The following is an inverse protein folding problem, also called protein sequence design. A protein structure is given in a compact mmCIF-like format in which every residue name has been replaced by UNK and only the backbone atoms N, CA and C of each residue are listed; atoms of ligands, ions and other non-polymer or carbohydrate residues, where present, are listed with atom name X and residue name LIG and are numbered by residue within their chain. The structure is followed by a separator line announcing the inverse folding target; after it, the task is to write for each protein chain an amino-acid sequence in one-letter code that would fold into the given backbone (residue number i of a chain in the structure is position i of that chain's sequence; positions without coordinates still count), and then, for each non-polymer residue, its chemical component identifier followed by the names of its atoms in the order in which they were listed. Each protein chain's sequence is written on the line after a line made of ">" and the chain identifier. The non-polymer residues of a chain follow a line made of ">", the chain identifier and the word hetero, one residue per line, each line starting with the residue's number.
data_IF_708034402605
#
_entry.id   IF_708034402605
#
_cell.length_a   1.000
_cell.length_b   1.000
_cell.length_c   1.000
_cell.angle_alpha   90.00
_cell.angle_beta   90.00
_cell.angle_gamma   90.00
#
_symmetry.space_group_name_H-M   'P 1'
#
loop_
_entity.id
_entity.type
_entity.pdbx_description
1 polymer ?
#
# COMPACT_ATOMS: atom_id res chain seq x y z
N UNK A 1 -24.55 7.13 -14.07
CA UNK A 1 -22.63 7.68 -14.20
C UNK A 1 -22.31 6.93 -15.61
N UNK A 2 -22.00 8.06 -16.11
CA UNK A 2 -21.09 7.86 -17.42
C UNK A 2 -19.61 6.84 -17.57
N UNK A 3 -19.95 5.75 -17.89
CA UNK A 3 -18.53 4.87 -18.42
C UNK A 3 -17.57 5.38 -19.56
N UNK A 4 -18.07 6.54 -19.85
CA UNK A 4 -17.48 6.30 -21.53
C UNK A 4 -15.91 7.48 -21.48
N UNK A 5 -15.70 7.55 -20.46
CA UNK A 5 -13.99 8.01 -20.47
C UNK A 5 -13.19 6.58 -19.85
N UNK A 6 -12.68 6.49 -20.91
CA UNK A 6 -11.60 5.63 -20.46
C UNK A 6 -9.78 5.56 -20.42
N UNK A 7 -10.17 6.56 -19.56
CA UNK A 7 -8.54 7.68 -18.98
C UNK A 7 -8.77 6.85 -17.29
N UNK A 8 -7.96 6.11 -16.71
CA UNK A 8 -7.84 6.19 -15.05
C UNK A 8 -7.62 7.12 -14.40
N UNK A 9 -8.90 7.33 -13.58
CA UNK A 9 -8.83 8.53 -12.51
C UNK A 9 -7.36 8.40 -11.62
N UNK A 10 -6.87 6.88 -11.58
CA UNK A 10 -5.62 7.02 -10.41
C UNK A 10 -4.56 6.19 -11.09
N UNK A 11 -3.51 6.76 -10.14
CA UNK A 11 -2.27 6.15 -10.90
C UNK A 11 -1.79 5.23 -9.30
N UNK A 12 -1.41 3.99 -9.24
CA UNK A 12 -0.79 2.87 -8.15
C UNK A 12 0.73 3.42 -8.17
N UNK A 13 1.11 3.52 -6.88
CA UNK A 13 2.57 3.76 -6.61
C UNK A 13 3.15 2.66 -5.56
N UNK A 14 3.94 2.45 -5.59
CA UNK A 14 4.94 1.03 -4.95
C UNK A 14 6.53 2.03 -5.08
N UNK A 15 6.85 2.60 -3.62
CA UNK A 15 8.52 2.99 -3.53
C UNK A 15 8.71 1.36 -3.07
N UNK A 16 10.20 0.85 -3.30
CA UNK A 16 10.50 -0.30 -2.53
C UNK A 16 12.20 -0.43 -2.57
N UNK A 17 12.71 -0.92 -1.44
CA UNK A 17 14.20 -1.70 -1.21
C UNK A 17 14.09 -3.11 -1.22
N UNK A 18 14.72 -4.13 -2.25
CA UNK A 18 14.25 -4.93 -2.16
C UNK A 18 12.86 -5.50 -2.23
N UNK A 19 13.28 -6.71 -1.82
CA UNK A 19 11.31 -7.51 -1.26
C UNK A 19 10.99 -8.25 -2.46
N UNK A 20 12.10 -8.47 -3.66
CA UNK A 20 11.83 -9.20 -4.56
C UNK A 20 10.39 -9.82 -5.30
N UNK A 21 10.15 -10.77 -4.04
CA UNK A 21 9.37 -11.98 -4.31
C UNK A 21 8.16 -11.40 -3.99
N UNK A 22 7.47 -10.76 -2.49
CA UNK A 22 6.63 -10.06 -2.53
C UNK A 22 6.11 -8.81 -3.42
N UNK A 23 6.85 -7.95 -3.96
CA UNK A 23 6.88 -7.23 -4.90
C UNK A 23 5.83 -7.55 -6.50
N UNK A 24 6.66 -8.93 -6.61
CA UNK A 24 6.13 -9.62 -7.71
C UNK A 24 4.62 -9.61 -7.44
N UNK A 25 3.81 -10.43 -6.35
CA UNK A 25 2.78 -11.04 -5.72
C UNK A 25 2.28 -9.76 -5.56
N UNK A 26 2.81 -8.34 -5.27
CA UNK A 26 1.68 -6.78 -5.07
C UNK A 26 1.59 -6.85 -6.58
N UNK A 27 2.09 -6.74 -7.75
CA UNK A 27 1.88 -6.26 -8.89
C UNK A 27 1.09 -7.00 -9.44
N UNK A 28 1.31 -8.47 -8.98
CA UNK A 28 0.38 -9.51 -9.72
C UNK A 28 -0.74 -9.38 -9.48
N UNK A 29 -1.22 -9.29 -8.41
CA UNK A 29 -2.52 -9.11 -7.25
C UNK A 29 -3.31 -7.59 -7.64
N UNK A 30 -2.32 -6.39 -8.18
CA UNK A 30 -2.61 -5.29 -9.00
C UNK A 30 -3.51 -5.39 -9.96
N UNK A 31 -2.78 -5.69 -10.77
CA UNK A 31 -3.24 -6.28 -12.26
C UNK A 31 -4.61 -7.33 -12.29
N UNK A 32 -4.35 -8.09 -11.41
CA UNK A 32 -5.45 -9.42 -11.60
C UNK A 32 -6.64 -8.48 -11.46
N UNK A 33 -6.24 -8.33 -10.10
CA UNK A 33 -7.73 -8.05 -9.13
C UNK A 33 -8.20 -6.44 -9.14
N UNK A 34 -7.43 -5.59 -9.35
CA UNK A 34 -8.13 -4.02 -9.20
C UNK A 34 -9.65 -4.08 -10.95
N UNK A 35 -10.39 -3.31 -10.54
CA UNK A 35 -11.38 -2.39 -11.45
C UNK A 35 -10.72 -1.37 -12.50
N UNK A 36 -9.60 -1.10 -12.20
CA UNK A 36 -8.89 -0.15 -13.41
C UNK A 36 -7.50 -0.55 -13.54
N UNK A 37 -7.77 -2.22 -14.35
CA UNK A 37 -6.43 -2.57 -14.64
C UNK A 37 -5.29 -1.92 -15.44
N UNK A 38 -5.89 -1.24 -16.23
CA UNK A 38 -5.16 -0.76 -17.27
C UNK A 38 -4.42 0.76 -16.39
N UNK A 39 -5.00 0.91 -15.24
CA UNK A 39 -3.90 2.27 -14.57
C UNK A 39 -2.73 2.41 -14.64
N UNK A 40 -2.15 3.35 -14.53
CA UNK A 40 -0.33 3.53 -14.48
C UNK A 40 -0.34 3.20 -13.19
N UNK A 41 1.17 2.81 -13.29
CA UNK A 41 1.88 2.53 -12.53
C UNK A 41 2.68 2.65 -12.28
N UNK A 42 3.20 3.20 -11.25
CA UNK A 42 4.69 4.24 -11.01
C UNK A 42 5.50 3.19 -10.25
N UNK A 43 6.54 2.32 -10.24
CA UNK A 43 7.60 2.09 -9.34
C UNK A 43 8.83 2.95 -9.26
N UNK A 44 9.22 2.59 -7.81
CA UNK A 44 10.23 3.58 -7.49
C UNK A 44 11.45 2.36 -6.33
N UNK A 45 12.52 1.61 -7.39
CA UNK A 45 13.03 0.51 -6.24
C UNK A 45 14.92 1.89 -6.05
N UNK A 46 14.94 1.68 -4.62
CA UNK A 46 16.19 2.28 -4.43
C UNK A 46 17.19 1.38 -3.75
N UNK A 47 18.39 1.61 -4.39
CA UNK A 47 19.27 0.62 -3.91
C UNK A 47 19.01 -0.96 -3.97
N UNK A 48 18.08 -1.47 -4.15
CA UNK A 48 17.87 -2.91 -4.75
C UNK A 48 19.33 -3.90 -4.95
N UNK A 49 19.71 -5.29 -4.69
CA UNK A 49 20.21 -5.70 -4.00
C UNK A 49 19.77 -7.39 -4.58
N UNK A 50 18.81 -7.52 -4.32
CA UNK A 50 17.46 -9.20 -4.25
C UNK A 50 17.37 -9.16 -6.17
N UNK A 51 17.39 -8.71 -6.78
CA UNK A 51 17.05 -9.50 -7.62
C UNK A 51 15.71 -8.19 -8.69
N UNK A 52 15.53 -7.21 -7.65
CA UNK A 52 14.37 -6.33 -7.59
C UNK A 52 14.33 -5.94 -9.31
N UNK A 53 15.82 -5.02 -9.34
CA UNK A 53 15.60 -3.85 -10.78
C UNK A 53 15.77 -4.93 -12.04
N UNK A 54 16.26 -5.83 -12.18
CA UNK A 54 16.09 -6.47 -12.93
C UNK A 54 14.79 -7.29 -13.78
N UNK A 55 14.17 -7.86 -12.94
CA UNK A 55 13.04 -8.35 -12.65
C UNK A 55 11.99 -7.48 -13.42
N UNK A 56 11.87 -5.95 -12.47
CA UNK A 56 11.36 -4.96 -12.73
C UNK A 56 11.57 -4.67 -14.52
N UNK A 57 12.42 -4.48 -15.00
CA UNK A 57 13.12 -4.28 -16.32
C UNK A 57 13.04 -5.18 -17.18
N UNK A 58 12.95 -6.89 -16.74
CA UNK A 58 12.25 -7.64 -17.73
C UNK A 58 10.86 -7.37 -17.87
N UNK A 59 9.83 -7.18 -16.86
CA UNK A 59 8.57 -7.46 -16.49
C UNK A 59 7.65 -5.78 -17.21
N UNK A 60 8.32 -4.69 -17.28
CA UNK A 60 7.82 -3.59 -17.02
C UNK A 60 6.63 -3.56 -18.23
N UNK A 61 6.83 -3.73 -19.42
CA UNK A 61 5.99 -3.93 -20.19
C UNK A 61 4.69 -5.13 -20.23
N UNK A 62 4.90 -6.40 -19.78
CA UNK A 62 4.00 -6.97 -19.54
C UNK A 62 3.03 -6.79 -18.23
N UNK A 63 3.27 -5.87 -17.38
CA UNK A 63 2.42 -5.72 -16.34
C UNK A 63 2.30 -4.20 -16.21
N UNK A 64 2.89 -2.87 -17.59
CA UNK A 64 2.56 -1.81 -17.81
C UNK A 64 2.86 -1.09 -16.74
N UNK A 65 4.25 -0.88 -16.48
CA UNK A 65 4.94 -0.19 -15.53
C UNK A 65 5.63 0.55 -15.69
N UNK A 66 5.64 1.56 -15.14
CA UNK A 66 6.57 3.29 -14.96
C UNK A 66 7.73 2.59 -14.18
N UNK A 67 8.81 2.22 -14.21
CA UNK A 67 9.65 2.03 -13.58
C UNK A 67 10.96 3.01 -13.43
N UNK A 68 11.63 3.36 -12.17
CA UNK A 68 12.49 3.88 -11.55
C UNK A 68 13.49 3.73 -10.74
N UNK A 69 14.96 3.35 -11.22
CA UNK A 69 15.88 2.25 -10.64
C UNK A 69 16.59 3.55 -10.11
N UNK A 70 17.02 3.30 -8.53
CA UNK A 70 18.31 4.20 -8.66
C UNK A 70 19.05 3.03 -7.78
N UNK A 71 20.34 3.24 -7.95
CA UNK A 71 21.48 1.98 -7.83
C UNK A 71 22.53 2.65 -6.43
N UNK A 72 22.84 3.97 -6.87
CA UNK A 72 23.41 4.52 -6.16
C UNK A 72 23.43 5.78 -4.82
N UNK A 73 21.85 5.90 -4.42
CA UNK A 73 21.29 6.95 -3.52
C UNK A 73 21.93 6.92 -2.58
N UNK A 74 22.57 8.05 -2.04
CA UNK A 74 23.08 8.14 -0.58
C UNK A 74 22.92 9.99 -0.61
N UNK A 75 22.37 10.31 0.43
CA UNK A 75 21.32 9.75 1.08
C UNK A 75 20.30 8.85 0.81
N UNK A 76 19.87 7.80 1.19
CA UNK A 76 18.74 7.43 0.56
C UNK A 76 17.82 7.85 1.00
N UNK A 77 16.69 8.09 0.16
CA UNK A 77 15.23 9.10 0.26
C UNK A 77 14.55 7.89 1.03
N UNK A 78 14.60 7.12 1.39
CA UNK A 78 13.77 6.10 2.09
C UNK A 78 12.06 5.80 1.77
N UNK A 79 11.56 5.39 2.36
CA UNK A 79 9.81 4.93 2.42
C UNK A 79 9.41 6.15 1.70
N UNK A 80 9.25 7.12 2.62
CA UNK A 80 8.41 8.77 2.38
C UNK A 80 9.09 9.04 1.21
N UNK A 81 10.13 9.11 1.22
CA UNK A 81 10.71 10.29 -0.17
C UNK A 81 10.72 9.74 -1.42
N UNK A 82 10.65 8.32 -1.71
CA UNK A 82 10.22 7.17 -2.50
C UNK A 82 8.78 7.50 -3.04
N UNK A 83 7.79 7.77 -1.94
CA UNK A 83 6.57 7.89 -2.35
C UNK A 83 6.19 9.27 -2.63
N UNK A 84 7.03 9.93 -1.94
CA UNK A 84 7.44 11.54 -2.98
C UNK A 84 7.15 11.28 -4.27
N UNK A 85 8.88 10.73 -4.80
CA UNK A 85 9.35 10.88 -6.00
C UNK A 85 7.91 9.64 -6.98
N UNK A 86 7.54 8.99 -6.58
CA UNK A 86 6.90 7.98 -7.47
C UNK A 86 5.14 9.60 -7.32
N UNK A 87 4.96 9.98 -6.09
CA UNK A 87 3.84 10.95 -6.36
C UNK A 87 4.17 12.29 -7.77
N UNK A 88 5.46 12.62 -7.87
CA UNK A 88 5.56 13.54 -8.65
C UNK A 88 5.54 13.38 -9.88
N UNK A 89 5.47 11.40 -10.38
CA UNK A 89 4.86 11.02 -11.71
C UNK A 89 3.63 11.14 -12.19
N UNK A 90 2.67 11.58 -11.44
CA UNK A 90 1.28 10.63 -10.95
C UNK A 90 0.54 12.27 -11.78
N UNK A 91 0.42 11.54 -12.72
CA UNK A 91 -0.99 12.60 -13.84
C UNK A 91 -2.32 12.68 -13.97
N UNK A 92 -2.86 11.78 -12.87
CA UNK A 92 -3.97 11.08 -12.83
C UNK A 92 -4.78 12.39 -11.84
N UNK A 93 -6.04 12.25 -11.36
CA UNK A 93 -6.33 13.02 -10.50
C UNK A 93 -6.30 11.98 -8.63
N UNK A 94 -5.96 10.92 -9.02
CA UNK A 94 -5.87 10.02 -7.59
C UNK A 94 -4.26 9.63 -7.73
N UNK A 95 -3.90 9.20 -6.34
CA UNK A 95 -2.75 8.41 -5.96
C UNK A 95 -3.33 7.10 -5.12
N UNK A 96 -2.76 6.55 -5.32
CA UNK A 96 -3.05 4.96 -4.71
C UNK A 96 -2.09 4.53 -4.12
N UNK A 97 -1.57 4.65 -2.73
CA UNK A 97 0.02 4.23 -2.61
C UNK A 97 0.14 2.84 -1.98
N UNK A 98 0.76 2.30 -2.45
CA UNK A 98 0.87 0.66 -2.17
C UNK A 98 1.87 0.34 -1.31
N UNK A 99 1.96 -0.45 -0.48
CA UNK A 99 3.65 -1.37 0.03
C UNK A 99 4.14 -2.04 -1.04
N UNK A 100 4.85 -2.82 -0.80
CA UNK A 100 5.94 -3.96 -1.94
C UNK A 100 5.14 -5.13 -1.07
N UNK A 101 4.43 -5.68 0.11
CA UNK A 101 4.47 -6.57 0.92
C UNK A 101 2.72 -6.84 1.33
N UNK A 102 2.34 -6.73 0.02
CA UNK A 102 0.49 -6.68 0.18
C UNK A 102 0.27 -7.22 -0.99
N UNK A 103 -0.97 -8.06 -0.95
CA UNK A 103 -1.69 -8.58 -1.76
C UNK A 103 -3.86 -8.47 -1.80
N UNK A 104 -3.84 -7.82 -3.18
CA UNK A 104 -5.37 -6.86 -2.88
C UNK A 104 -6.43 -7.59 -3.18
N UNK A 105 -7.61 -7.53 -2.67
CA UNK A 105 -8.75 -8.59 -3.01
C UNK A 105 -9.39 -7.30 -4.37
N UNK A 106 -10.80 -8.46 -4.85
CA UNK A 106 -11.14 -7.63 -5.90
C UNK A 106 -12.02 -6.81 -6.20
N UNK A 107 -11.53 -5.77 -6.92
CA UNK A 107 -12.19 -4.35 -7.05
C UNK A 107 -11.75 -2.85 -6.14
N UNK A 108 -10.93 -3.92 -5.22
CA UNK A 108 -11.13 -2.88 -4.01
C UNK A 108 -10.35 -1.92 -4.27
N UNK A 109 -9.33 -1.42 -5.46
CA UNK A 109 -9.80 -0.17 -5.93
C UNK A 109 -11.08 0.89 -5.94
N UNK A 110 -12.09 0.39 -6.58
CA UNK A 110 -12.93 1.06 -7.38
C UNK A 110 -13.65 1.22 -5.91
N UNK A 111 -13.64 0.40 -4.61
CA UNK A 111 -14.52 0.93 -3.33
C UNK A 111 -13.90 1.71 -2.37
N UNK A 112 -12.48 1.67 -3.01
CA UNK A 112 -11.75 3.13 -2.39
C UNK A 112 -12.15 4.55 -2.91
N UNK A 113 -12.57 4.41 -4.39
CA UNK A 113 -13.08 5.61 -5.10
C UNK A 113 -13.98 5.75 -4.91
N UNK A 114 -15.58 4.64 -4.55
CA UNK A 114 -16.80 5.19 -4.04
C UNK A 114 -16.32 5.65 -3.01
N UNK A 115 -15.61 5.24 -1.61
CA UNK A 115 -15.62 6.14 -0.51
C UNK A 115 -15.02 7.17 -0.76
N UNK A 116 -14.22 7.79 -1.40
CA UNK A 116 -13.51 8.88 -1.57
C UNK A 116 -14.68 9.92 -1.86
N UNK A 117 -15.50 9.55 -3.27
CA UNK A 117 -16.11 10.24 -3.95
C UNK A 117 -17.75 10.62 -2.62
N UNK A 118 -17.86 9.75 -1.92
CA UNK A 118 -19.46 9.64 -1.08
C UNK A 118 -18.90 10.51 0.58
N UNK A 119 -17.72 10.49 0.72
CA UNK A 119 -17.89 10.52 1.95
C UNK A 119 -16.66 11.74 2.17
N UNK A 120 -15.38 12.16 1.72
CA UNK A 120 -14.60 13.11 1.59
C UNK A 120 -14.93 13.92 0.25
N UNK A 121 -15.22 13.59 -0.53
CA UNK A 121 -16.36 14.12 -2.00
C UNK A 121 -15.24 15.76 -2.30
N UNK A 122 -15.84 16.72 -1.77
CA UNK A 122 -15.05 18.14 -2.05
C UNK A 122 -13.70 18.26 -0.97
N UNK A 123 -14.03 17.89 0.20
CA UNK A 123 -13.12 18.58 1.61
C UNK A 123 -12.04 17.33 0.74
N UNK A 124 -10.89 18.36 1.97
CA UNK A 124 -9.69 17.24 2.27
C UNK A 124 -9.45 16.12 2.67
N UNK A 125 -8.94 14.73 2.32
CA UNK A 125 -9.19 13.65 2.51
C UNK A 125 -8.05 12.45 1.83
N UNK A 126 -7.92 11.18 2.85
CA UNK A 126 -7.37 9.97 2.89
C UNK A 126 -8.02 9.09 3.15
N UNK A 127 -8.22 7.94 1.72
CA UNK A 127 -9.31 6.92 2.16
C UNK A 127 -8.25 5.62 2.39
N UNK A 128 -8.66 4.59 2.80
CA UNK A 128 -7.68 3.90 3.32
C UNK A 128 -8.60 2.36 3.10
N UNK A 129 -8.36 0.96 2.52
CA UNK A 129 -8.50 -0.45 2.80
C UNK A 129 -7.65 -0.42 3.74
N UNK A 130 -9.07 -1.73 4.34
CA UNK A 130 -8.94 -2.39 6.01
C UNK A 130 -8.08 -3.53 5.10
N UNK A 131 -7.07 -3.73 6.24
CA UNK A 131 -6.10 -4.55 5.96
C UNK A 131 -6.54 -6.29 6.58
N UNK A 132 -6.16 -7.04 6.06
CA UNK A 132 -6.06 -8.60 6.75
C UNK A 132 -4.71 -8.54 6.89
N UNK A 133 -4.23 -9.77 8.16
CA UNK A 133 -2.91 -9.43 8.84
C UNK A 133 -2.47 -10.70 9.76
N UNK A 134 -1.59 -11.34 9.78
CA UNK A 134 -1.03 -12.28 10.68
C UNK A 134 -1.21 -11.37 11.78
N UNK A 135 -1.16 -11.96 12.94
CA UNK A 135 -1.00 -11.56 14.33
C UNK A 135 0.83 -12.47 14.50
N UNK A 136 1.12 -11.26 13.82
CA UNK A 136 3.00 -11.90 14.61
C UNK A 136 3.50 -10.62 15.36
N UNK A 137 2.83 -9.66 15.97
CA UNK A 137 3.11 -9.25 16.94
C UNK A 137 2.48 -9.50 18.12
N UNK A 138 1.17 -10.26 18.37
CA UNK A 138 0.61 -10.40 19.40
C UNK A 138 -0.10 -8.87 19.69
N UNK A 139 -0.57 -8.23 18.83
CA UNK A 139 -0.96 -6.74 18.43
C UNK A 139 -2.00 -6.89 17.80
N UNK A 140 -3.46 -7.54 18.15
CA UNK A 140 -4.75 -7.69 18.47
C UNK A 140 -6.01 -6.47 18.60
N UNK A 141 -5.36 -5.23 18.89
CA UNK A 141 -6.16 -4.06 19.29
C UNK A 141 -5.94 -2.60 17.99
N UNK A 142 -4.70 -3.31 17.07
CA UNK A 142 -4.58 -2.16 16.16
C UNK A 142 -5.84 -2.13 15.31
N UNK A 143 -6.91 -0.41 15.30
CA UNK A 143 -7.39 -0.04 14.59
C UNK A 143 -7.46 -0.29 13.25
N UNK A 144 -8.44 -0.60 12.29
CA UNK A 144 -8.94 -0.97 11.34
C UNK A 144 -7.86 -1.88 10.34
N UNK A 145 -7.56 -3.14 11.28
CA UNK A 145 -6.58 -4.80 10.90
C UNK A 145 -7.74 -5.29 10.99
N UNK A 146 -7.79 -6.36 10.59
CA UNK A 146 -8.57 -8.05 10.88
C UNK A 146 -7.44 -8.91 10.92
N UNK A 147 -7.47 -9.20 12.55
CA UNK A 147 -5.75 -9.87 12.42
C UNK A 147 -6.38 -11.56 12.22
N UNK A 148 -5.63 -12.18 11.99
CA UNK A 148 -6.03 -13.99 11.73
C UNK A 148 -4.59 -14.59 12.21
N UNK A 149 -4.82 -15.79 12.19
CA UNK A 149 -3.52 -16.73 12.26
C UNK A 149 -2.81 -16.93 11.44
N UNK A 150 -1.42 -16.99 11.66
CA UNK A 150 -0.18 -17.09 10.67
C UNK A 150 -0.46 -17.93 9.45
N UNK A 151 -1.11 -19.05 9.36
CA UNK A 151 -1.08 -19.89 8.48
C UNK A 151 -2.18 -19.97 7.80
N UNK A 152 -3.45 -19.22 8.16
CA UNK A 152 -4.38 -18.70 7.58
C UNK A 152 -4.44 -18.53 6.17
N UNK A 153 -3.79 -17.87 5.15
CA UNK A 153 -3.72 -17.90 3.83
C UNK A 153 -2.09 -18.51 3.60
N UNK A 154 -1.83 -19.19 4.44
CA UNK A 154 -0.12 -18.93 4.22
C UNK A 154 0.73 -18.06 5.01
N UNK A 155 1.87 -18.25 5.48
CA UNK A 155 2.84 -17.47 5.96
C UNK A 155 4.02 -16.63 5.54
N UNK A 156 3.85 -16.76 3.37
CA UNK A 156 4.84 -16.73 2.96
C UNK A 156 4.11 -16.28 1.73
N UNK A 157 5.19 -15.51 0.55
CA UNK A 157 4.72 -15.52 -0.64
C UNK A 157 4.44 -16.34 -1.30
N UNK A 158 5.07 -17.59 -1.15
CA UNK A 158 5.35 -19.14 -2.00
C UNK A 158 3.98 -19.71 -1.60
N UNK A 159 3.90 -19.84 -0.44
CA UNK A 159 3.10 -20.66 0.28
C UNK A 159 1.32 -19.90 0.53
N UNK A 160 0.87 -18.98 -0.14
CA UNK A 160 0.07 -18.18 0.01
C UNK A 160 -1.27 -18.29 -0.68
N UNK A 161 -2.20 -18.44 -0.34
CA UNK A 161 -3.54 -19.58 -0.52
C UNK A 161 -4.13 -18.09 -1.51
N UNK A 162 -3.84 -17.32 -2.46
CA UNK A 162 -4.60 -16.45 -3.19
C UNK A 162 -6.47 -16.47 -3.26
N UNK A 163 -6.46 -17.79 -3.34
CA UNK A 163 -7.97 -18.16 -4.09
C UNK A 163 -8.87 -18.67 -2.50
N UNK A 164 -8.19 -19.11 -1.27
CA UNK A 164 -8.14 -18.79 -0.19
C UNK A 164 -9.17 -17.52 0.64
N UNK A 165 -7.83 -16.58 0.19
CA UNK A 165 -8.04 -15.19 0.68
C UNK A 165 -9.34 -14.37 -0.29
N UNK A 166 -9.23 -14.77 -1.48
CA UNK A 166 -10.06 -13.66 -2.05
C UNK A 166 -11.29 -14.53 -1.90
N UNK A 167 -11.78 -15.98 -1.72
CA UNK A 167 -12.71 -16.29 -1.12
C UNK A 167 -13.48 -15.70 0.26
N UNK A 168 -12.48 -15.43 0.97
CA UNK A 168 -12.80 -14.86 2.79
C UNK A 168 -13.23 -13.37 2.04
N UNK A 169 -12.59 -12.74 1.20
CA UNK A 169 -13.08 -11.71 1.00
C UNK A 169 -14.19 -11.08 0.76
N UNK A 170 -14.55 -11.88 -0.26
CA UNK A 170 -15.98 -12.16 -0.62
C UNK A 170 -16.95 -12.49 0.02
N UNK A 171 -16.77 -13.35 1.21
CA UNK A 171 -17.84 -13.81 2.33
C UNK A 171 -17.39 -12.52 3.49
N UNK A 172 -16.39 -12.13 3.89
CA UNK A 172 -16.05 -10.72 4.41
C UNK A 172 -17.58 -9.78 3.79
N UNK A 173 -17.16 -9.51 2.73
CA UNK A 173 -18.25 -8.05 2.23
C UNK A 173 -19.56 -8.39 2.38
N UNK A 174 -20.12 -9.87 2.11
CA UNK A 174 -21.61 -10.30 2.55
C UNK A 174 -22.05 -10.23 3.76
N UNK A 175 -21.02 -10.71 5.01
CA UNK A 175 -21.50 -10.28 6.14
C UNK A 175 -21.56 -8.87 6.89
N UNK A 176 -20.47 -8.50 6.80
CA UNK A 176 -19.76 -7.05 7.28
C UNK A 176 -21.06 -5.89 6.61
N UNK A 177 -21.79 -5.72 5.72
CA UNK A 177 -22.48 -4.86 5.17
C UNK A 177 -22.46 -3.52 5.17
N UNK A 178 -21.30 -3.08 4.36
CA UNK A 178 -20.52 -1.98 4.36
C UNK A 178 -20.36 -0.87 5.51
N UNK A 179 -18.91 -1.15 6.32
CA UNK A 179 -18.61 -0.46 7.36
C UNK A 179 -17.80 0.47 7.14
N UNK A 180 -17.89 1.83 7.32
CA UNK A 180 -17.35 3.17 7.15
C UNK A 180 -16.62 3.35 8.50
N UNK A 181 -15.41 3.58 8.51
CA UNK A 181 -14.89 4.05 9.83
C UNK A 181 -13.51 5.38 9.56
N UNK A 182 -13.43 5.98 10.72
CA UNK A 182 -12.31 6.81 10.62
C UNK A 182 -10.91 6.08 10.99
N UNK A 183 -10.04 5.92 10.02
CA UNK A 183 -8.94 4.97 10.37
C UNK A 183 -8.03 5.25 9.82
N UNK A 184 -7.02 4.98 9.64
CA UNK A 184 -5.40 4.90 8.89
C UNK A 184 -5.44 3.60 8.24
N UNK A 185 -4.62 3.11 7.62
CA UNK A 185 -4.08 1.92 6.89
C UNK A 185 -2.75 1.90 6.17
N UNK A 186 -2.41 0.73 5.74
CA UNK A 186 -1.03 0.71 4.91
C UNK A 186 -1.36 1.07 3.29
N UNK A 187 -2.21 1.14 3.14
CA UNK A 187 -3.02 1.45 1.43
C UNK A 187 -3.47 2.48 1.43
N UNK A 188 -3.69 3.59 1.30
CA UNK A 188 -4.56 4.99 0.97
C UNK A 188 -5.02 5.43 -0.86
N UNK A 189 -5.50 5.92 -0.80
CA UNK A 189 -6.03 6.94 -2.27
C UNK A 189 -6.11 8.16 -1.71
N UNK A 190 -5.45 9.10 -2.23
CA UNK A 190 -5.65 10.76 -1.90
C UNK A 190 -5.61 11.52 -3.36
N UNK A 191 -6.28 12.69 -3.15
CA UNK A 191 -6.36 13.42 -4.41
C UNK A 191 -4.71 13.68 -5.04
N UNK A 192 -4.01 13.88 -5.83
CA UNK A 192 -3.07 14.42 -5.99
C UNK A 192 -3.00 15.91 -5.86
N UNK A 193 -3.71 16.82 -5.97
CA UNK A 193 -3.31 18.19 -5.23
C UNK A 193 -3.96 18.24 -3.90
N UNK A 194 -4.35 17.39 -3.15
CA UNK A 194 -4.55 16.88 -1.33
C UNK A 194 -3.21 16.88 -1.14
N UNK A 195 -2.59 15.75 -1.62
CA UNK A 195 -1.12 15.22 -1.56
C UNK A 195 -0.19 17.00 -1.63
N UNK A 196 -0.40 17.29 -2.74
CA UNK A 196 0.33 18.51 -2.74
C UNK A 196 0.48 19.42 -2.09
N UNK A 197 -0.78 20.06 -1.59
CA UNK A 197 -1.78 20.82 -0.74
C UNK A 197 -0.77 20.32 0.79
N UNK A 198 -0.45 19.09 0.83
CA UNK A 198 0.39 19.09 2.19
C UNK A 198 1.99 18.84 2.53
N UNK A 199 2.42 18.83 1.28
CA UNK A 199 3.83 18.53 0.62
C UNK A 199 4.32 17.55 0.69
N UNK A 200 3.38 16.23 1.12
CA UNK A 200 3.82 14.89 1.03
C UNK A 200 4.74 14.63 2.30
N UNK A 201 5.52 13.47 2.25
CA UNK A 201 6.24 13.11 3.67
C UNK A 201 7.41 14.17 3.76
N UNK A 202 7.65 14.25 4.90
CA UNK A 202 9.34 14.71 5.55
C UNK A 202 10.08 13.84 5.29
N UNK A 203 11.09 14.46 3.88
CA UNK A 203 12.18 13.43 3.85
C UNK A 203 13.57 13.94 4.50
N UNK A 204 13.15 14.68 5.81
CA UNK A 204 14.36 13.97 7.32
C UNK A 204 14.08 13.08 8.56
N UNK A 205 12.76 12.08 7.79
CA UNK A 205 12.73 10.79 8.41
C UNK A 205 12.85 9.65 7.39
N UNK A 206 13.86 10.27 6.49
CA UNK A 206 14.34 9.19 5.72
C UNK A 206 15.92 8.47 6.80
N UNK A 207 16.05 6.98 6.45
CA UNK A 207 15.42 6.04 5.28
C UNK A 207 14.03 5.36 5.67
N UNK A 208 13.34 5.24 7.05
CA UNK A 208 12.11 4.96 7.04
C UNK A 208 11.82 5.59 8.89
N UNK A 209 10.92 5.20 8.90
CA UNK A 209 10.00 5.06 10.69
C UNK A 209 9.74 6.58 11.03
N UNK A 210 8.55 6.80 11.15
CA UNK A 210 7.60 8.01 11.77
C UNK A 210 7.21 8.79 10.38
N UNK A 211 7.35 8.62 9.40
CA UNK A 211 7.34 9.41 7.60
C UNK A 211 5.47 9.42 7.77
N UNK A 212 5.18 8.25 8.29
CA UNK A 212 3.98 8.48 8.30
C UNK A 212 3.09 8.81 9.34
N UNK A 213 3.26 8.78 10.52
CA UNK A 213 3.24 9.45 11.44
C UNK A 213 2.87 11.31 11.53
N UNK A 214 4.14 11.66 11.27
CA UNK A 214 4.39 13.11 10.88
C UNK A 214 3.37 13.64 9.83
N UNK A 215 3.15 12.61 8.55
CA UNK A 215 2.60 12.88 7.51
C UNK A 215 0.66 13.27 8.02
N UNK A 216 0.17 12.24 8.49
CA UNK A 216 -1.00 12.08 9.26
C UNK A 216 -1.23 13.22 10.47
N UNK A 217 -0.59 13.54 11.43
CA UNK A 217 -0.51 14.50 12.05
C UNK A 217 -0.50 15.82 11.38
N UNK A 218 0.02 15.95 10.30
CA UNK A 218 -0.38 17.33 9.58
C UNK A 218 -1.46 17.33 8.67
N UNK A 219 -1.65 16.29 8.18
CA UNK A 219 -3.12 15.70 7.65
C UNK A 219 -4.30 16.19 8.82
N UNK A 220 -3.91 16.04 9.68
CA UNK A 220 -5.33 16.03 10.95
C UNK A 220 -5.35 17.55 11.08
N UNK A 221 -4.43 17.97 11.22
CA UNK A 221 -4.45 19.64 12.10
C UNK A 221 -4.76 20.53 10.73
N UNK A 222 -4.74 20.24 9.55
CA UNK A 222 -5.15 20.84 8.41
C UNK A 222 -6.59 20.24 7.85
N UNK A 223 -7.17 19.55 8.65
CA UNK A 223 -8.75 18.79 9.28
C UNK A 223 -8.83 18.29 7.78
N UNK A 224 -7.97 16.78 7.17
CA UNK A 224 -8.16 16.08 6.53
C UNK A 224 -9.32 15.26 6.88
N UNK A 225 -10.52 14.44 6.35
CA UNK A 225 -10.97 13.36 6.61
C UNK A 225 -9.75 12.15 6.56
N UNK A 226 -10.05 10.71 7.49
CA UNK A 226 -9.51 9.52 7.42
C UNK A 226 -10.61 8.59 7.50
N UNK A 227 -10.62 8.06 6.51
CA UNK A 227 -11.78 7.24 6.44
C UNK A 227 -11.13 5.66 5.93
N UNK A 228 -11.60 4.66 6.42
CA UNK A 228 -11.44 3.43 6.16
C UNK A 228 -13.04 2.31 5.89
N UNK A 229 -12.61 1.75 4.55
CA UNK A 229 -13.44 0.69 4.43
C UNK A 229 -13.42 -0.75 4.68
N UNK A 230 -14.35 -1.69 4.66
CA UNK A 230 -14.25 -3.45 4.85
C UNK A 230 -14.64 -3.87 3.41
N UNK A 231 -15.19 -2.75 2.42
CA UNK A 231 -15.55 -3.09 1.46
C UNK A 231 -14.48 -3.24 0.61
N UNK A 232 -12.86 -2.48 0.43
CA UNK A 232 -11.98 -2.86 -0.08
C UNK A 232 -10.92 -3.65 1.17
N UNK A 233 -10.73 -4.62 0.81
CA UNK A 233 -9.83 -5.15 1.71
C UNK A 233 -8.39 -5.39 0.90
N UNK A 234 -7.32 -5.49 1.71
CA UNK A 234 -5.79 -6.17 1.44
C UNK A 234 -5.35 -7.11 2.32
N UNK A 235 -4.57 -8.11 1.78
CA UNK A 235 -3.46 -8.54 2.52
C UNK A 235 -2.25 -8.10 3.23
N UNK A 236 -1.77 -7.50 3.98
CA UNK A 236 -0.86 -7.29 4.38
C UNK A 236 0.18 -8.32 4.60
N UNK A 237 1.54 -8.44 4.60
CA UNK A 237 2.45 -10.12 5.03
C UNK A 237 3.15 -9.18 5.96
N UNK A 238 2.82 -7.94 6.85
CA UNK A 238 3.27 -7.67 7.78
C UNK A 238 4.84 -7.86 8.02
N UNK A 239 4.95 -6.28 7.56
CA UNK A 239 6.53 -6.04 7.70
C UNK A 239 7.75 -6.75 6.94
N UNK A 240 7.11 -7.64 5.95
CA UNK A 240 8.15 -8.39 5.24
C UNK A 240 9.08 -7.37 4.49
N UNK A 241 8.74 -6.09 4.31
CA UNK A 241 9.49 -5.28 3.31
C UNK A 241 10.29 -4.94 4.27
N UNK A 242 10.48 -4.74 5.50
CA UNK A 242 11.33 -3.60 6.55
C UNK A 242 11.84 -4.47 7.11
N UNK A 243 10.94 -5.35 8.13
CA UNK A 243 11.71 -6.19 9.30
C UNK A 243 12.26 -7.31 8.84
N UNK A 244 11.44 -8.30 8.13
CA UNK A 244 11.98 -9.72 8.19
C UNK A 244 12.08 -9.97 6.48
N UNK A 245 13.39 -9.42 5.89
CA UNK A 245 13.27 -9.27 4.12
C UNK A 245 14.05 -10.66 4.40
N UNK A 246 14.80 -11.32 5.12
CA UNK A 246 14.76 -13.00 5.03
C UNK A 246 13.78 -13.83 5.41
N UNK A 247 12.90 -13.80 5.23
CA UNK A 247 11.20 -14.53 5.99
C UNK A 247 11.55 -15.13 7.18
N UNK A 248 12.91 -15.30 8.00
CA UNK A 248 13.25 -15.49 9.13
C UNK A 248 12.93 -14.74 10.58
N UNK A 249 11.18 -15.12 10.67
CA UNK A 249 10.74 -14.91 11.90
C UNK A 249 11.17 -14.90 13.74
N UNK A 250 12.59 -16.05 13.51
CA UNK A 250 13.20 -16.00 14.50
C UNK A 250 14.33 -15.05 14.46
N UNK A 251 14.34 -14.49 13.89
CA UNK A 251 15.29 -13.50 14.15
C UNK A 251 14.51 -12.14 14.17
N UNK A 252 13.43 -11.75 15.07
CA UNK A 252 12.93 -11.00 15.88
C UNK A 252 14.33 -9.78 16.15
N UNK A 253 14.23 -8.54 15.88
CA UNK A 253 15.18 -8.15 16.15
C UNK A 253 14.70 -7.00 17.87
N UNK A 254 15.65 -8.13 18.42
CA UNK A 254 15.50 -7.41 20.14
C UNK A 254 16.10 -6.16 19.71
N UNK A 255 16.61 -5.72 18.61
CA UNK A 255 16.92 -3.99 18.22
C UNK A 255 16.22 -3.36 18.10
N UNK A 256 14.45 -3.46 17.92
CA UNK A 256 13.66 -2.80 17.52
C UNK A 256 13.22 -2.04 18.81
N UNK A 257 13.07 -2.77 20.10
CA UNK A 257 12.81 -2.29 21.50
C UNK A 257 13.61 -0.86 22.09
N UNK A 258 14.88 -0.48 21.31
CA UNK A 258 15.79 0.03 21.93
C UNK A 258 15.85 1.43 20.81
N UNK A 259 14.72 1.32 19.30
CA UNK A 259 14.69 2.75 18.72
C UNK A 259 13.25 3.30 18.98
N UNK A 260 12.44 2.29 19.71
CA UNK A 260 11.23 3.27 20.04
C UNK A 260 11.07 3.75 21.64
N UNK A 261 12.27 3.76 22.16
CA UNK A 261 12.85 4.47 23.78
C UNK A 261 13.13 5.90 22.88
#
# INVERSE_FOLDING_TARGET
>A
MNLENNMSKMTFCISTLNNNNYLQLAIKSVRENSHFKDAPFVIYAENCTDGTNEWLEENKDKYNLEVYIETDNNPKRGIGGGMNFCASKVKTEFINFLQADIYVAKDWDLELLKLHEKYVGKDRGIVFSQRVQPDIFNDSERAGTIFVPMEEFGEYYHNFDEKYFLEFCAEFRKLNKFTVRKGEGVSGLIRKEDWDYIGGNDDRFAPAYCEDMDLFIRMQNEGFKFMLTSESLIYHFASRASRFPDDDLTKRPQELSDVEQ
#
